data_IF_497660083686
#
_entry.id   IF_497660083686
#
_cell.length_a   1.000
_cell.length_b   1.000
_cell.length_c   1.000
_cell.angle_alpha   90.00
_cell.angle_beta   90.00
_cell.angle_gamma   90.00
#
_symmetry.space_group_name_H-M   'P 1'
#
loop_
_entity.id
_entity.type
_entity.pdbx_description
1 polymer ?
#
# COMPACT_ATOMS: atom_id res chain seq x y z
N UNK A 1 15.18 8.79 -16.54
CA UNK A 1 16.26 9.58 -15.98
C UNK A 1 16.30 8.63 -14.98
N UNK A 2 18.04 9.11 -14.25
CA UNK A 2 18.81 8.74 -13.83
C UNK A 2 17.89 9.01 -11.73
N UNK A 3 18.19 8.09 -11.43
CA UNK A 3 17.31 8.40 -9.83
C UNK A 3 17.77 9.32 -8.79
N UNK A 4 19.41 9.52 -9.21
CA UNK A 4 19.81 11.10 -8.89
C UNK A 4 19.25 12.00 -8.78
N UNK A 5 19.21 12.12 -10.51
CA UNK A 5 18.67 13.39 -10.97
C UNK A 5 17.13 13.08 -10.11
N UNK A 6 16.46 12.57 -10.66
CA UNK A 6 14.74 12.96 -9.85
C UNK A 6 14.64 13.08 -8.40
N UNK A 7 15.84 12.34 -7.43
CA UNK A 7 16.07 12.76 -6.06
C UNK A 7 16.48 14.61 -6.16
N UNK A 8 17.21 14.76 -6.76
CA UNK A 8 18.12 16.29 -6.52
C UNK A 8 16.44 17.46 -6.76
N UNK A 9 15.98 16.83 -8.25
CA UNK A 9 14.43 17.76 -8.87
C UNK A 9 13.63 17.89 -7.23
N UNK A 10 13.36 17.01 -7.19
CA UNK A 10 12.24 16.61 -5.65
C UNK A 10 13.12 17.33 -4.48
N UNK A 11 14.27 17.81 -4.54
CA UNK A 11 14.99 17.77 -2.84
C UNK A 11 15.09 19.74 -3.47
N UNK A 12 14.98 20.05 -4.64
CA UNK A 12 15.29 21.40 -5.07
C UNK A 12 14.32 22.56 -5.19
N UNK A 13 12.77 21.69 -5.18
CA UNK A 13 11.33 22.66 -5.48
C UNK A 13 11.00 23.55 -4.25
N UNK A 14 10.92 24.71 -4.46
CA UNK A 14 10.49 25.19 -3.41
C UNK A 14 9.15 25.17 -2.94
N UNK A 15 8.39 24.32 -3.70
CA UNK A 15 6.97 24.19 -3.57
C UNK A 15 6.58 22.71 -3.84
N UNK A 16 6.89 21.79 -2.14
CA UNK A 16 6.78 20.58 -2.17
C UNK A 16 5.33 20.18 -2.10
N UNK A 17 4.26 20.83 -2.77
CA UNK A 17 2.77 20.92 -3.06
C UNK A 17 2.54 20.18 -4.39
N UNK A 18 3.83 20.48 -5.28
CA UNK A 18 3.86 20.01 -6.72
C UNK A 18 4.23 19.00 -7.42
N UNK A 19 5.21 18.67 -6.29
CA UNK A 19 6.02 17.58 -6.51
C UNK A 19 6.48 16.68 -5.31
N UNK A 20 6.16 15.26 -5.76
CA UNK A 20 6.06 14.05 -4.42
C UNK A 20 7.37 13.30 -4.79
N UNK A 21 8.11 13.20 -3.84
CA UNK A 21 9.43 12.17 -3.79
C UNK A 21 8.61 10.42 -4.22
N UNK A 22 7.60 10.28 -3.64
CA UNK A 22 7.22 9.03 -4.27
C UNK A 22 7.06 8.64 -5.09
N UNK A 23 7.26 7.32 -6.30
CA UNK A 23 7.62 6.53 -7.19
C UNK A 23 6.89 5.10 -6.96
N UNK A 24 6.55 5.02 -8.37
CA UNK A 24 6.94 2.86 -8.82
C UNK A 24 7.17 3.13 -9.89
N UNK A 25 8.41 2.11 -10.00
CA UNK A 25 9.16 1.46 -11.16
C UNK A 25 8.81 0.13 -10.96
N UNK A 26 8.35 -0.20 -12.72
CA UNK A 26 7.92 -1.95 -13.49
C UNK A 26 8.76 -1.87 -13.96
N UNK A 27 9.18 -3.17 -14.58
CA UNK A 27 9.48 -3.70 -15.50
C UNK A 27 8.46 -3.45 -16.80
N UNK A 28 9.60 -2.23 -18.13
CA UNK A 28 8.93 -1.84 -19.10
C UNK A 28 8.02 -3.11 -20.15
N UNK A 29 8.44 -3.98 -19.69
CA UNK A 29 7.66 -5.31 -20.54
C UNK A 29 6.69 -5.85 -20.33
N UNK A 30 6.54 -5.87 -18.98
CA UNK A 30 4.99 -6.20 -18.21
C UNK A 30 4.76 -5.02 -17.85
N UNK A 31 4.79 -3.50 -18.02
CA UNK A 31 3.95 -2.37 -18.07
C UNK A 31 3.40 -2.52 -19.88
N UNK A 32 4.20 -2.84 -20.80
CA UNK A 32 3.75 -2.80 -22.05
C UNK A 32 2.69 -3.65 -22.02
N UNK A 33 2.99 -5.47 -21.78
CA UNK A 33 1.62 -5.90 -21.75
C UNK A 33 0.79 -5.96 -21.09
N UNK A 34 0.77 -4.84 -19.87
CA UNK A 34 -0.12 -4.69 -19.41
C UNK A 34 -1.13 -3.27 -20.10
N UNK A 35 -0.85 -2.90 -21.63
CA UNK A 35 -1.41 -1.78 -22.21
C UNK A 35 -0.64 -0.88 -22.50
N UNK A 36 0.46 -0.39 -21.81
CA UNK A 36 1.43 0.40 -21.54
C UNK A 36 1.75 0.96 -22.60
N UNK A 37 1.96 2.26 -23.13
CA UNK A 37 3.01 2.93 -24.30
C UNK A 37 3.92 3.90 -24.22
N UNK A 38 4.76 3.82 -24.86
CA UNK A 38 5.14 5.48 -24.81
C UNK A 38 4.61 6.64 -25.15
N UNK A 39 4.42 8.02 -24.20
CA UNK A 39 3.28 8.87 -25.16
C UNK A 39 4.11 9.05 -26.27
N UNK A 40 3.72 9.53 -27.45
CA UNK A 40 3.78 10.41 -28.52
C UNK A 40 3.76 11.73 -28.40
N UNK A 41 4.90 12.26 -28.68
CA UNK A 41 4.78 13.89 -28.72
C UNK A 41 4.75 14.83 -29.86
N UNK A 42 4.43 14.16 -30.81
CA UNK A 42 4.53 14.69 -31.86
C UNK A 42 3.97 13.59 -33.38
N UNK A 43 3.77 14.31 -34.44
CA UNK A 43 3.96 13.15 -35.74
C UNK A 43 4.73 14.29 -36.28
N UNK A 44 4.97 13.59 -37.57
CA UNK A 44 5.89 14.07 -38.43
C UNK A 44 5.63 14.89 -39.11
N UNK A 45 4.22 14.79 -39.68
CA UNK A 45 3.98 15.53 -40.37
C UNK A 45 3.81 17.11 -40.10
N UNK A 46 3.34 17.87 -40.64
CA UNK A 46 3.19 19.52 -40.14
C UNK A 46 1.72 19.67 -40.70
N UNK A 47 1.36 19.23 -41.70
CA UNK A 47 -0.34 19.16 -42.02
C UNK A 47 -1.11 18.39 -41.58
N UNK A 48 -1.11 18.71 -40.59
CA UNK A 48 -2.10 17.71 -39.19
C UNK A 48 -3.59 18.31 -39.51
N UNK A 49 -4.50 17.56 -39.98
CA UNK A 49 -5.95 18.24 -39.68
C UNK A 49 -6.63 17.50 -38.15
N UNK A 50 -7.16 18.21 -36.68
CA UNK A 50 -7.88 18.19 -36.10
C UNK A 50 -9.03 18.63 -36.73
N UNK A 51 -9.85 17.56 -35.35
CA UNK A 51 -11.33 17.50 -35.28
C UNK A 51 -11.29 18.57 -33.82
N UNK A 52 -10.39 19.23 -33.22
CA UNK A 52 -10.87 19.36 -32.23
C UNK A 52 -9.44 21.01 -32.05
N UNK A 53 -9.24 21.55 -31.96
CA UNK A 53 -8.05 22.59 -31.89
C UNK A 53 -8.37 23.79 -31.10
N UNK A 54 -8.22 23.94 -30.21
CA UNK A 54 -8.48 25.26 -29.16
C UNK A 54 -7.43 25.05 -27.76
N UNK A 55 -7.57 26.19 -26.77
CA UNK A 55 -6.54 26.13 -25.70
C UNK A 55 -6.49 25.10 -24.82
N UNK A 56 -7.54 24.21 -24.83
CA UNK A 56 -7.81 23.21 -23.76
C UNK A 56 -7.59 21.86 -24.61
N UNK A 57 -8.17 22.07 -25.78
CA UNK A 57 -8.48 20.62 -26.38
C UNK A 57 -7.62 20.85 -27.89
N UNK A 58 -6.42 19.65 -28.17
CA UNK A 58 -6.52 19.13 -29.44
C UNK A 58 -6.34 17.86 -29.84
N UNK A 59 -7.39 17.46 -30.24
CA UNK A 59 -7.80 15.83 -31.27
C UNK A 59 -7.88 15.64 -32.53
N UNK A 60 -7.23 15.03 -32.68
CA UNK A 60 -6.93 14.78 -34.11
C UNK A 60 -8.26 13.85 -34.63
N UNK A 61 -8.31 13.30 -36.10
CA UNK A 61 -9.15 12.58 -36.25
C UNK A 61 -8.90 11.04 -36.04
N UNK A 62 -9.49 10.47 -35.80
CA UNK A 62 -9.33 9.17 -35.14
C UNK A 62 -8.74 8.25 -36.34
N UNK A 63 -8.22 8.67 -37.64
CA UNK A 63 -7.63 7.81 -38.58
C UNK A 63 -6.19 7.88 -38.70
N UNK A 64 -5.78 9.01 -37.78
CA UNK A 64 -4.65 9.33 -37.67
C UNK A 64 -4.21 8.64 -36.14
N UNK A 65 -4.59 8.96 -35.03
CA UNK A 65 -4.48 8.32 -33.81
C UNK A 65 -5.87 7.68 -33.50
N UNK A 66 -5.98 6.34 -32.82
CA UNK A 66 -7.15 6.83 -31.77
C UNK A 66 -7.71 7.28 -30.99
N UNK A 67 -9.00 7.48 -30.54
CA UNK A 67 -9.48 8.89 -29.63
C UNK A 67 -8.88 8.42 -28.12
N UNK A 68 -8.74 6.71 -28.07
CA UNK A 68 -8.39 6.14 -26.42
C UNK A 68 -6.73 5.95 -26.37
N UNK A 69 -6.20 7.24 -27.86
CA UNK A 69 -4.93 6.37 -27.55
C UNK A 69 -4.39 8.39 -27.32
N UNK A 70 -4.92 9.17 -27.76
CA UNK A 70 -4.86 10.66 -27.87
C UNK A 70 -4.74 10.93 -26.36
N UNK A 71 -3.27 10.66 -25.93
CA UNK A 71 -3.15 11.46 -24.56
C UNK A 71 -2.44 12.53 -24.60
N UNK A 72 -3.47 13.97 -23.82
CA UNK A 72 -1.83 15.02 -24.00
C UNK A 72 -1.39 15.13 -24.68
N UNK A 73 -1.40 16.01 -25.59
CA UNK A 73 -0.53 16.37 -27.05
C UNK A 73 0.20 17.64 -26.59
N UNK A 74 1.46 17.15 -25.87
CA UNK A 74 2.56 17.94 -25.09
C UNK A 74 2.78 18.56 -26.07
N UNK A 75 3.13 20.05 -26.14
CA UNK A 75 3.55 21.59 -27.16
C UNK A 75 4.99 21.28 -26.98
N UNK A 76 5.64 20.92 -27.80
CA UNK A 76 7.38 20.50 -28.30
C UNK A 76 7.78 21.91 -28.85
N UNK A 77 8.11 22.89 -28.57
CA UNK A 77 8.34 24.05 -29.00
C UNK A 77 9.90 24.74 -28.76
N UNK A 78 10.99 23.76 -28.79
CA UNK A 78 12.22 24.15 -28.77
C UNK A 78 12.94 25.88 -28.99
N UNK A 79 12.29 26.44 -30.02
CA UNK A 79 12.51 27.62 -30.63
C UNK A 79 11.58 29.00 -30.32
N UNK A 80 10.17 28.49 -29.87
CA UNK A 80 9.28 29.14 -29.45
C UNK A 80 9.49 30.41 -28.34
N UNK A 81 9.23 31.34 -28.19
CA UNK A 81 9.06 32.91 -27.09
C UNK A 81 8.72 32.37 -25.82
N UNK A 82 7.81 31.14 -26.06
CA UNK A 82 7.97 30.40 -24.57
C UNK A 82 9.02 28.56 -24.85
N UNK A 83 9.77 28.70 -25.05
CA UNK A 83 11.22 27.49 -24.83
C UNK A 83 10.26 26.19 -23.99
N UNK A 84 9.67 25.29 -24.38
CA UNK A 84 9.36 23.92 -24.29
C UNK A 84 9.80 23.23 -24.82
N UNK A 85 10.27 22.25 -24.02
CA UNK A 85 11.54 21.26 -23.94
C UNK A 85 10.99 20.33 -23.18
N UNK A 86 10.67 18.82 -23.94
CA UNK A 86 10.48 17.85 -23.15
C UNK A 86 11.01 16.59 -23.29
N UNK A 87 11.66 16.72 -24.08
CA UNK A 87 12.74 15.41 -24.82
C UNK A 87 13.47 14.89 -23.60
N UNK A 88 13.52 15.37 -22.52
CA UNK A 88 14.35 15.02 -21.34
C UNK A 88 13.37 13.80 -20.42
N UNK A 89 11.94 14.25 -20.64
CA UNK A 89 10.76 13.53 -20.42
C UNK A 89 10.41 11.89 -20.94
N UNK A 90 10.57 10.77 -20.13
CA UNK A 90 9.95 9.65 -21.03
C UNK A 90 8.66 9.02 -20.32
N UNK A 91 7.80 9.96 -21.05
CA UNK A 91 6.34 9.55 -19.73
C UNK A 91 5.77 8.05 -20.38
N UNK A 92 5.01 7.37 -19.96
CA UNK A 92 4.00 6.68 -20.24
C UNK A 92 2.81 6.41 -19.99
N UNK A 93 1.72 6.24 -21.43
CA UNK A 93 0.59 6.54 -21.24
C UNK A 93 0.07 4.89 -21.08
N UNK A 94 -0.65 5.16 -20.05
CA UNK A 94 -2.07 3.75 -19.89
C UNK A 94 -3.58 3.73 -20.45
N UNK A 95 -3.82 3.10 -20.62
CA UNK A 95 -5.34 3.13 -20.66
C UNK A 95 -5.69 1.76 -20.35
N UNK A 96 -6.94 1.72 -19.83
CA UNK A 96 -7.99 1.03 -19.38
C UNK A 96 -8.27 -0.35 -20.79
N UNK A 97 -8.54 -1.28 -20.63
CA UNK A 97 -8.53 -2.27 -21.24
C UNK A 97 -9.94 -3.07 -21.01
N UNK A 98 -10.26 -3.25 -19.93
CA UNK A 98 -11.38 -4.49 -19.31
C UNK A 98 -11.05 -3.15 -17.89
N UNK A 99 -12.40 -2.76 -18.03
CA UNK A 99 -13.14 -1.74 -16.44
C UNK A 99 -13.38 -2.80 -15.41
N UNK A 100 -13.52 -4.23 -15.61
CA UNK A 100 -14.02 -4.93 -14.89
C UNK A 100 -12.67 -6.13 -14.14
N UNK A 101 -11.45 -5.67 -13.96
CA UNK A 101 -10.34 -6.39 -14.47
C UNK A 101 -8.82 -5.08 -13.68
N UNK A 102 -8.60 -3.96 -14.36
CA UNK A 102 -8.26 -3.19 -14.51
C UNK A 102 -8.85 -1.92 -13.24
N UNK A 103 -9.33 -1.82 -12.15
CA UNK A 103 -9.29 -0.79 -11.28
C UNK A 103 -8.70 -0.68 -10.26
N UNK A 104 -8.91 0.18 -8.92
CA UNK A 104 -8.59 0.40 -7.92
C UNK A 104 -9.66 0.64 -6.98
N UNK A 105 -9.69 0.37 -5.72
CA UNK A 105 -10.67 1.27 -5.02
C UNK A 105 -9.82 2.27 -4.20
N UNK A 106 -10.77 3.51 -4.59
CA UNK A 106 -10.49 4.61 -3.95
C UNK A 106 -11.84 4.88 -3.19
N UNK A 107 -11.07 6.28 -2.00
CA UNK A 107 -12.61 6.88 -1.44
C UNK A 107 -12.85 8.04 -2.04
N UNK A 108 -13.73 8.63 -2.03
CA UNK A 108 -14.57 9.88 -2.89
C UNK A 108 -14.55 11.23 -1.57
N UNK A 109 -14.42 12.00 -2.19
CA UNK A 109 -14.40 12.97 -1.31
C UNK A 109 -15.64 13.36 0.24
N UNK A 110 -16.36 11.85 -0.39
CA UNK A 110 -17.61 11.79 0.53
C UNK A 110 -17.33 10.68 1.88
N UNK A 111 -15.95 10.28 1.05
CA UNK A 111 -15.80 9.03 2.70
C UNK A 111 -16.46 7.81 2.02
N UNK A 112 -16.99 7.63 0.56
CA UNK A 112 -17.32 6.51 -0.10
C UNK A 112 -16.79 6.04 -0.95
N UNK A 113 -15.70 4.59 -0.56
CA UNK A 113 -15.28 3.61 -1.29
C UNK A 113 -15.80 3.14 -2.95
N UNK A 114 -14.73 3.75 -3.78
CA UNK A 114 -15.65 2.80 -5.35
C UNK A 114 -14.59 2.44 -6.25
N UNK A 115 -14.87 1.35 -7.04
CA UNK A 115 -13.67 1.49 -7.76
C UNK A 115 -13.67 2.38 -8.80
N UNK A 116 -12.13 2.86 -9.17
CA UNK A 116 -11.58 3.79 -10.22
C UNK A 116 -10.97 2.97 -11.11
N UNK A 117 -11.09 3.42 -12.41
CA UNK A 117 -10.13 2.82 -13.43
C UNK A 117 -9.02 2.91 -12.85
N UNK A 118 -7.80 2.02 -13.20
CA UNK A 118 -6.45 2.16 -12.58
C UNK A 118 -5.85 0.61 -12.85
N UNK A 119 -4.53 1.31 -12.39
CA UNK A 119 -3.77 -0.38 -12.83
C UNK A 119 -3.78 -1.45 -11.45
N UNK A 120 -4.15 -2.16 -11.71
CA UNK A 120 -4.11 -2.95 -10.31
C UNK A 120 -2.60 -3.89 -9.88
N UNK A 121 -1.81 -2.47 -9.45
CA UNK A 121 0.06 -3.35 -9.50
C UNK A 121 -0.24 -4.89 -8.96
N UNK A 122 -0.62 -4.73 -7.82
CA UNK A 122 -0.61 -5.84 -7.00
C UNK A 122 -1.01 -7.00 -6.93
N UNK A 123 -2.18 -7.18 -8.21
CA UNK A 123 -3.14 -8.28 -8.59
C UNK A 123 -1.79 -8.93 -9.08
N UNK A 124 -2.38 -10.40 -8.98
CA UNK A 124 -2.03 -12.00 -9.43
C UNK A 124 -2.07 -12.39 -10.70
N UNK A 125 -1.36 -12.58 -11.70
CA UNK A 125 -1.29 -13.01 -13.20
C UNK A 125 -1.93 -13.88 -13.00
N UNK A 126 -2.69 -14.78 -12.14
CA UNK A 126 -3.92 -15.97 -12.27
C UNK A 126 -5.03 -14.80 -12.47
N UNK A 127 -5.51 -13.45 -12.24
CA UNK A 127 -6.33 -12.36 -11.65
C UNK A 127 -6.38 -11.42 -12.94
N UNK A 128 -5.40 -12.28 -14.25
CA UNK A 128 -5.39 -10.68 -15.00
C UNK A 128 -4.23 -9.50 -15.21
N UNK A 129 -3.45 -9.98 -14.41
CA UNK A 129 -2.60 -8.74 -13.87
C UNK A 129 -1.06 -9.10 -14.81
N UNK A 130 -0.40 -7.85 -14.56
CA UNK A 130 0.97 -8.37 -15.40
C UNK A 130 2.35 -8.23 -15.03
N UNK A 131 2.35 -7.65 -13.61
CA UNK A 131 3.28 -6.99 -12.96
C UNK A 131 3.96 -8.73 -12.05
N UNK A 132 5.15 -8.86 -12.23
CA UNK A 132 6.20 -9.90 -11.38
C UNK A 132 6.32 -9.28 -10.10
N UNK A 133 6.81 -8.07 -9.97
CA UNK A 133 7.67 -7.03 -9.02
C UNK A 133 7.44 -5.40 -9.04
N UNK A 134 7.89 -4.88 -8.36
CA UNK A 134 7.55 -3.24 -8.44
C UNK A 134 8.40 -2.76 -7.49
N UNK A 135 9.13 -1.96 -7.94
CA UNK A 135 10.05 -0.79 -6.76
C UNK A 135 9.06 0.50 -6.38
N UNK A 136 9.09 0.35 -5.13
CA UNK A 136 8.33 1.48 -4.43
C UNK A 136 9.65 2.61 -4.12
N UNK A 137 9.15 3.50 -4.36
CA UNK A 137 10.72 4.55 -4.29
C UNK A 137 10.13 5.38 -3.25
N UNK A 138 10.72 5.79 -2.16
CA UNK A 138 10.35 6.75 -1.42
C UNK A 138 11.53 7.73 -1.02
N UNK A 139 11.34 8.87 0.05
CA UNK A 139 12.20 9.85 0.32
C UNK A 139 13.18 8.91 1.38
N UNK A 140 12.75 9.17 2.52
CA UNK A 140 13.31 8.56 3.40
C UNK A 140 13.06 7.26 3.96
N UNK A 141 13.87 6.47 5.32
CA UNK A 141 13.97 5.07 5.66
C UNK A 141 12.93 5.18 6.39
N UNK A 142 12.03 6.07 6.93
CA UNK A 142 10.79 6.42 7.75
C UNK A 142 9.62 5.57 7.17
N UNK A 143 9.71 6.67 5.82
CA UNK A 143 8.38 6.69 4.78
C UNK A 143 8.70 4.68 4.53
N UNK A 144 9.92 4.50 4.06
CA UNK A 144 10.27 2.78 3.81
C UNK A 144 10.02 1.57 4.85
N UNK A 145 9.99 2.63 5.96
CA UNK A 145 9.07 1.85 7.22
C UNK A 145 7.94 1.30 6.91
N UNK A 146 7.19 2.74 6.79
CA UNK A 146 5.84 2.45 6.27
C UNK A 146 5.43 1.90 5.76
N UNK A 147 6.04 2.33 4.30
CA UNK A 147 5.55 1.38 2.76
C UNK A 147 6.20 -0.59 3.30
N UNK A 148 6.83 -0.60 3.71
CA UNK A 148 7.34 -2.41 4.31
C UNK A 148 5.82 -2.76 5.27
N UNK A 149 5.56 -2.04 6.10
CA UNK A 149 3.81 -2.54 7.11
C UNK A 149 3.02 -2.68 6.59
N UNK A 150 2.32 -1.27 5.58
CA UNK A 150 1.73 -1.44 4.41
C UNK A 150 1.41 -2.99 3.60
N UNK A 151 2.82 -2.81 3.19
CA UNK A 151 3.15 -4.27 1.83
C UNK A 151 3.10 -5.36 2.83
N UNK A 152 4.05 -5.74 3.81
CA UNK A 152 3.43 -6.74 4.79
C UNK A 152 2.17 -7.17 4.88
N UNK A 153 1.16 -6.43 5.60
CA UNK A 153 -0.13 -5.99 5.76
C UNK A 153 -1.31 -6.62 4.40
N UNK A 154 -0.81 -6.59 3.31
CA UNK A 154 -1.45 -6.75 2.17
C UNK A 154 -1.02 -8.18 1.65
N UNK A 155 0.18 -8.00 1.63
CA UNK A 155 0.98 -10.27 2.23
C UNK A 155 0.10 -11.34 2.40
N UNK A 156 -0.18 -10.60 4.21
CA UNK A 156 -1.05 -10.81 5.16
C UNK A 156 -2.09 -11.42 4.98
N UNK A 157 -2.75 -10.57 4.24
CA UNK A 157 -4.26 -10.13 4.30
C UNK A 157 -4.54 -10.94 2.55
N UNK A 158 -4.02 -10.65 1.91
CA UNK A 158 -4.14 -11.42 0.72
C UNK A 158 -5.02 -11.27 -0.45
N UNK A 159 -6.29 -10.61 0.02
CA UNK A 159 -7.58 -9.83 -0.25
C UNK A 159 -7.51 -8.32 0.39
N UNK A 160 -8.13 -7.07 -0.56
CA UNK A 160 -8.72 -6.49 0.00
C UNK A 160 -10.51 -5.86 0.83
N UNK A 161 -10.46 -5.70 1.82
CA UNK A 161 -12.13 -5.47 2.19
C UNK A 161 -13.25 -5.35 0.72
N UNK A 162 -12.58 -5.32 -0.28
CA UNK A 162 -13.76 -5.49 -1.37
C UNK A 162 -13.73 -6.80 -2.05
N UNK A 163 -12.40 -7.50 -1.56
CA UNK A 163 -12.65 -9.46 -2.16
C UNK A 163 -11.37 -8.69 -3.95
N UNK A 164 -10.52 -7.45 -3.75
CA UNK A 164 -9.94 -8.01 -4.74
C UNK A 164 -8.58 -8.15 -4.25
N UNK A 165 -7.68 -9.36 -5.05
CA UNK A 165 -6.70 -9.88 -4.59
C UNK A 165 -5.47 -9.51 -4.60
N UNK A 166 -4.37 -9.75 -3.23
CA UNK A 166 -3.09 -9.12 -3.42
C UNK A 166 -2.11 -10.57 -3.74
N UNK A 167 -1.55 -10.31 -4.79
CA UNK A 167 -0.06 -11.33 -5.49
C UNK A 167 0.86 -11.52 -3.71
N UNK A 168 1.02 -12.54 -3.53
CA UNK A 168 1.93 -12.70 -2.25
C UNK A 168 3.27 -12.86 -3.15
N UNK A 169 3.17 -13.46 -4.37
CA UNK A 169 4.47 -13.57 -4.80
C UNK A 169 5.27 -11.78 -5.62
N UNK A 170 4.43 -11.32 -5.75
CA UNK A 170 4.26 -10.07 -6.28
C UNK A 170 5.10 -9.07 -5.54
N UNK A 171 4.31 -8.86 -4.21
CA UNK A 171 5.15 -8.30 -2.66
C UNK A 171 6.07 -9.08 -2.38
N UNK A 172 6.17 -10.27 -1.96
CA UNK A 172 7.53 -10.88 -1.77
C UNK A 172 9.03 -10.76 -2.84
N UNK A 173 8.46 -10.34 -3.76
CA UNK A 173 9.46 -9.77 -4.85
C UNK A 173 9.87 -8.40 -5.39
N UNK A 174 9.07 -7.71 -4.96
CA UNK A 174 8.96 -6.53 -4.78
C UNK A 174 9.95 -5.82 -4.39
N UNK A 175 10.75 -3.97 -4.37
CA UNK A 175 11.69 -3.64 -3.61
C UNK A 175 11.22 -2.15 -3.19
N UNK A 176 11.78 -1.62 -2.09
CA UNK A 176 11.93 -0.22 -1.80
C UNK A 176 12.86 0.25 -1.97
N UNK A 177 13.09 1.23 -2.59
CA UNK A 177 14.69 2.54 -2.96
C UNK A 177 14.09 3.38 -1.87
N UNK A 178 15.37 3.90 -0.96
CA UNK A 178 15.14 5.38 -0.40
C UNK A 178 16.32 6.13 -0.99
N UNK A 179 15.54 7.65 -1.42
CA UNK A 179 16.18 8.66 -2.34
C UNK A 179 17.30 9.37 -1.27
N UNK A 180 17.26 9.35 0.04
CA UNK A 180 18.32 9.75 0.19
C UNK A 180 19.48 9.04 0.81
N UNK A 181 19.79 7.53 0.52
CA UNK A 181 20.62 6.56 0.65
C UNK A 181 20.73 6.79 -1.24
N UNK A 182 20.30 6.70 -1.79
CA UNK A 182 20.91 7.19 -3.20
C UNK A 182 21.52 8.43 -3.97
N UNK A 183 21.55 9.75 -2.98
CA UNK A 183 21.79 11.06 -2.89
C UNK A 183 23.31 10.27 -2.00
N UNK A 184 23.09 9.40 -0.80
CA UNK A 184 24.38 9.48 -0.07
C UNK A 184 25.69 8.83 -1.04
N UNK A 185 24.96 7.91 -1.41
CA UNK A 185 25.95 6.70 -2.43
C UNK A 185 26.71 7.36 -3.89
N UNK A 186 26.10 8.54 -4.45
CA UNK A 186 26.59 9.16 -5.13
C UNK A 186 27.63 10.49 -4.51
N UNK A 187 26.73 11.13 -3.87
CA UNK A 187 27.48 12.36 -3.11
C UNK A 187 28.78 12.01 -2.22
N UNK A 188 28.68 11.17 -1.49
CA UNK A 188 29.41 10.86 -0.30
C UNK A 188 30.40 9.77 -0.55
N UNK A 189 29.94 8.90 -1.27
CA UNK A 189 31.09 7.51 -1.56
C UNK A 189 31.23 7.75 -3.31
N UNK A 190 31.03 8.56 -4.10
CA UNK A 190 31.13 8.65 -5.61
C UNK A 190 30.93 7.36 -6.49
N UNK A 191 30.17 6.85 -5.76
CA UNK A 191 29.40 5.63 -6.56
C UNK A 191 28.37 5.99 -7.69
N UNK A 192 28.80 6.23 -8.51
CA UNK A 192 27.85 6.92 -9.87
C UNK A 192 26.79 5.83 -10.33
N UNK A 193 27.18 4.88 -10.49
CA UNK A 193 26.36 3.42 -11.20
C UNK A 193 25.01 3.64 -9.93
N UNK A 194 25.56 3.59 -8.69
CA UNK A 194 23.98 4.26 -7.93
C UNK A 194 22.66 4.86 -8.83
N UNK A 195 23.37 5.89 -9.04
CA UNK A 195 22.08 6.81 -10.15
C UNK A 195 21.10 5.94 -11.01
N UNK A 196 21.39 4.60 -11.34
CA UNK A 196 20.66 4.14 -12.11
C UNK A 196 19.82 2.72 -11.52
N UNK A 197 18.29 2.24 -11.66
CA UNK A 197 17.87 0.91 -11.13
C UNK A 197 18.56 0.02 -10.97
N UNK A 198 19.75 -0.52 -12.32
CA UNK A 198 20.22 -1.67 -12.17
C UNK A 198 21.39 -1.33 -11.27
N UNK A 199 21.98 -0.18 -11.09
CA UNK A 199 23.23 -0.28 -10.48
C UNK A 199 22.75 -0.15 -8.51
N UNK A 200 21.80 -0.16 -8.58
CA UNK A 200 21.14 0.06 -6.72
C UNK A 200 21.28 -1.50 -6.95
N UNK A 201 20.88 -2.81 -6.93
CA UNK A 201 21.51 -4.05 -6.78
C UNK A 201 22.56 -3.96 -6.17
N UNK A 202 23.56 -3.75 -7.06
CA UNK A 202 25.01 -3.66 -7.03
C UNK A 202 25.35 -2.84 -5.93
N UNK A 203 24.98 -1.56 -5.58
CA UNK A 203 25.19 -1.17 -4.19
C UNK A 203 24.25 -1.31 -3.38
N UNK A 204 23.61 -2.57 -3.01
CA UNK A 204 22.74 -2.56 -1.87
C UNK A 204 22.20 -1.74 -1.12
N UNK A 205 21.23 -0.76 -2.21
CA UNK A 205 20.33 0.52 -2.08
C UNK A 205 18.81 0.12 -2.38
N UNK A 206 18.33 -1.24 -2.83
CA UNK A 206 17.12 -1.81 -2.74
C UNK A 206 16.96 -2.66 -1.83
N UNK A 207 16.07 -2.71 -0.88
CA UNK A 207 14.98 -2.84 0.43
C UNK A 207 14.53 -3.61 0.24
N UNK A 208 14.73 -5.25 0.17
CA UNK A 208 13.76 -6.48 0.04
C UNK A 208 12.57 -6.37 1.11
N UNK A 209 10.81 -6.93 0.34
CA UNK A 209 10.30 -6.68 1.37
C UNK A 209 10.07 -7.86 2.53
N UNK A 210 10.24 -7.65 3.38
CA UNK A 210 10.59 -8.58 4.89
C UNK A 210 9.58 -8.92 5.59
N UNK A 211 9.10 -10.56 5.12
CA UNK A 211 8.54 -11.16 5.49
C UNK A 211 8.71 -12.16 6.96
N UNK A 212 8.37 -11.95 7.70
CA UNK A 212 9.20 -12.51 9.19
C UNK A 212 9.06 -13.60 9.10
N UNK A 213 9.98 -14.97 9.87
CA UNK A 213 9.75 -16.22 10.21
C UNK A 213 9.35 -16.24 11.16
N UNK A 214 8.32 -17.03 12.05
CA UNK A 214 7.89 -17.08 13.40
C UNK A 214 9.04 -17.34 14.20
N UNK A 215 9.14 -17.23 15.65
CA UNK A 215 10.32 -17.47 16.43
C UNK A 215 9.86 -19.06 17.08
N UNK A 216 11.03 -19.41 17.40
CA UNK A 216 10.94 -21.28 17.07
C UNK A 216 9.43 -21.55 17.95
N UNK A 217 9.68 -20.46 19.74
CA UNK A 217 8.40 -20.63 21.02
C UNK A 217 8.20 -19.86 20.86
N UNK A 218 7.02 -18.87 19.61
CA UNK A 218 6.21 -18.37 19.27
C UNK A 218 4.81 -18.74 19.66
N UNK A 219 4.70 -20.15 19.60
CA UNK A 219 3.63 -20.82 20.09
C UNK A 219 3.22 -21.00 21.80
N UNK A 220 4.27 -21.11 22.62
CA UNK A 220 4.14 -21.39 23.85
C UNK A 220 4.19 -19.77 24.45
N UNK A 221 4.71 -19.05 23.75
CA UNK A 221 4.92 -17.53 24.34
C UNK A 221 3.26 -16.92 23.71
N UNK A 222 2.93 -16.96 23.56
CA UNK A 222 1.31 -17.17 22.81
C UNK A 222 0.31 -17.56 23.56
N UNK A 223 0.38 -18.92 23.86
CA UNK A 223 -0.46 -19.85 24.79
C UNK A 223 -0.53 -19.21 25.98
N UNK A 224 0.77 -18.88 26.40
CA UNK A 224 1.13 -18.34 27.83
C UNK A 224 -0.12 -16.55 28.03
N UNK A 225 0.35 -16.01 26.66
CA UNK A 225 -0.02 -14.57 27.39
C UNK A 225 -1.46 -14.69 26.66
N UNK A 226 -2.07 -15.75 26.24
CA UNK A 226 -3.65 -16.04 25.70
C UNK A 226 -4.21 -16.18 27.01
N UNK A 227 -3.82 -17.28 27.77
CA UNK A 227 -4.02 -17.79 29.21
C UNK A 227 -4.37 -16.87 30.10
N UNK A 228 -3.45 -15.69 30.36
CA UNK A 228 -3.04 -14.31 31.10
C UNK A 228 -4.79 -13.86 30.87
N UNK A 229 -4.34 -13.48 29.58
CA UNK A 229 -5.33 -12.57 28.84
C UNK A 229 -6.89 -13.27 29.03
N UNK A 230 -6.95 -14.35 28.82
CA UNK A 230 -8.68 -14.87 29.31
C UNK A 230 -8.82 -15.06 30.48
N UNK A 231 -7.97 -15.14 31.56
CA UNK A 231 -7.77 -14.95 33.29
C UNK A 231 -8.04 -13.60 32.86
N UNK A 232 -7.86 -12.64 33.05
CA UNK A 232 -8.05 -11.20 32.93
C UNK A 232 -9.73 -10.76 32.33
N UNK A 233 -9.84 -11.28 31.02
CA UNK A 233 -11.23 -11.54 30.58
C UNK A 233 -12.49 -12.10 31.47
N UNK A 234 -12.26 -13.42 31.67
CA UNK A 234 -13.05 -13.42 33.33
C UNK A 234 -13.32 -12.55 34.34
N UNK A 235 -11.72 -12.00 34.86
CA UNK A 235 -11.99 -11.40 36.26
C UNK A 235 -12.86 -10.36 36.14
N UNK A 236 -12.65 -9.21 34.77
CA UNK A 236 -13.10 -8.02 34.03
C UNK A 236 -14.75 -8.32 33.78
N UNK A 237 -15.32 -9.53 33.02
CA UNK A 237 -17.01 -10.20 33.19
C UNK A 237 -17.35 -10.40 34.26
N UNK A 238 -16.98 -10.78 34.95
CA UNK A 238 -17.02 -11.26 36.46
C UNK A 238 -18.00 -9.52 37.39
N UNK A 239 -16.58 -8.73 37.13
CA UNK A 239 -16.68 -7.81 37.94
C UNK A 239 -17.74 -6.33 37.45
N UNK A 240 -18.03 -6.60 35.86
CA UNK A 240 -18.91 -5.69 35.46
C UNK A 240 -20.12 -6.81 35.52
N UNK A 241 -20.61 -7.59 35.53
CA UNK A 241 -21.79 -8.13 35.76
C UNK A 241 -22.26 -7.90 37.51
N UNK A 242 -21.50 -8.20 38.28
CA UNK A 242 -21.60 -7.96 39.82
C UNK A 242 -21.98 -6.14 39.76
N UNK A 243 -21.44 -5.23 38.89
CA UNK A 243 -22.17 -4.08 39.01
C UNK A 243 -22.85 -3.45 38.56
N UNK A 244 -23.33 -4.36 37.37
CA UNK A 244 -24.56 -4.30 36.23
C UNK A 244 -25.05 -5.25 35.92
N UNK A 245 -25.48 -5.37 36.91
CA UNK A 245 -26.69 -6.99 37.12
C UNK A 245 -27.80 -7.15 36.02
N UNK A 246 -27.93 -5.86 35.71
CA UNK A 246 -29.29 -5.66 34.50
C UNK A 246 -28.69 -4.92 33.53
N UNK A 247 -27.60 -4.80 33.23
CA UNK A 247 -27.34 -4.29 31.51
C UNK A 247 -27.90 -4.85 30.41
N UNK A 248 -28.33 -3.20 29.72
CA UNK A 248 -29.53 -3.26 28.51
C UNK A 248 -28.88 -3.02 27.80
N UNK A 249 -27.47 -2.37 27.21
CA UNK A 249 -26.63 -2.10 26.90
C UNK A 249 -26.84 -2.16 25.35
N UNK A 250 -26.15 -1.34 25.09
CA UNK A 250 -26.63 -1.09 23.49
C UNK A 250 -26.03 -3.27 22.08
N UNK A 251 -26.58 -3.16 21.37
CA UNK A 251 -26.27 -4.49 20.91
C UNK A 251 -24.64 -4.34 19.97
N UNK A 252 -23.59 -5.17 20.43
CA UNK A 252 -21.99 -4.94 19.46
C UNK A 252 -21.52 -5.95 20.26
N UNK A 253 -20.10 -5.94 19.04
CA UNK A 253 -19.08 -6.84 19.32
C UNK A 253 -17.75 -5.92 19.60
N UNK A 254 -16.54 -6.45 20.25
CA UNK A 254 -15.36 -6.25 20.42
C UNK A 254 -14.45 -7.41 20.34
N UNK A 255 -13.51 -6.97 20.09
CA UNK A 255 -12.22 -7.79 19.82
C UNK A 255 -11.19 -7.15 19.82
N UNK A 256 -10.24 -7.66 20.27
CA UNK A 256 -8.26 -7.15 20.46
C UNK A 256 -8.13 -6.50 19.51
N UNK A 257 -7.37 -5.64 18.65
CA UNK A 257 -6.88 -5.38 17.62
C UNK A 257 -5.22 -4.63 17.81
N UNK A 258 -4.18 -5.12 16.74
CA UNK A 258 -3.25 -4.37 16.77
C UNK A 258 -2.89 -4.59 15.23
N UNK A 259 -1.99 -3.19 14.81
CA UNK A 259 -1.57 -2.44 13.39
C UNK A 259 0.14 -2.79 13.65
N UNK A 260 0.37 -4.16 14.19
CA UNK A 260 1.71 -4.29 14.10
C UNK A 260 2.14 -5.33 13.57
N UNK A 261 1.33 -5.48 12.53
CA UNK A 261 1.54 -6.88 11.64
C UNK A 261 2.51 -7.01 10.88
N UNK A 262 3.99 -6.15 10.86
CA UNK A 262 5.44 -6.52 10.19
C UNK A 262 5.87 -7.83 11.87
N UNK A 263 5.20 -7.71 13.43
CA UNK A 263 5.88 -8.48 14.31
C UNK A 263 5.46 -9.64 14.36
N UNK A 264 7.15 -10.59 14.33
CA UNK A 264 7.07 -11.92 14.26
C UNK A 264 5.77 -12.67 14.78
N UNK A 265 5.07 -12.08 16.04
CA UNK A 265 4.50 -13.18 16.57
C UNK A 265 2.96 -12.80 16.07
N UNK A 266 2.36 -11.33 15.69
CA UNK A 266 1.65 -11.08 14.92
C UNK A 266 1.55 -11.83 13.87
N UNK A 267 1.94 -12.33 12.68
CA UNK A 267 2.38 -13.38 11.65
C UNK A 267 2.11 -14.49 12.08
N UNK A 268 2.94 -15.06 12.90
CA UNK A 268 2.34 -16.55 13.63
C UNK A 268 1.15 -16.49 13.94
N UNK A 269 0.30 -15.62 14.35
CA UNK A 269 -1.16 -15.92 15.07
C UNK A 269 -2.15 -15.53 13.80
N UNK A 270 -2.23 -14.91 12.46
CA UNK A 270 -2.59 -15.02 11.58
C UNK A 270 -1.67 -16.03 10.77
N UNK A 271 -1.04 -16.38 10.94
CA UNK A 271 -0.55 -18.18 9.88
C UNK A 271 -1.32 -19.40 10.37
N UNK A 272 -1.44 -18.99 11.95
CA UNK A 272 -2.28 -20.34 12.55
C UNK A 272 -3.57 -19.99 13.43
N UNK A 273 -4.51 -18.97 12.57
CA UNK A 273 -5.71 -19.00 12.97
C UNK A 273 -6.15 -18.62 14.51
N UNK A 274 -5.03 -17.97 15.08
CA UNK A 274 -4.78 -17.42 16.31
C UNK A 274 -5.38 -15.54 16.00
N UNK A 275 -5.44 -15.38 15.19
CA UNK A 275 -6.07 -13.77 14.76
C UNK A 275 -6.45 -13.72 13.14
N UNK A 276 -7.10 -12.65 12.82
CA UNK A 276 -7.67 -12.74 11.67
C UNK A 276 -7.42 -11.25 10.79
N UNK A 277 -7.33 -10.83 9.25
CA UNK A 277 -6.92 -9.94 8.81
C UNK A 277 -5.65 -10.05 7.80
N UNK A 278 -5.08 -9.10 8.30
CA UNK A 278 -5.29 -7.92 8.29
C UNK A 278 -6.62 -7.42 7.95
N UNK A 279 -7.49 -6.56 8.66
CA UNK A 279 -8.52 -5.71 7.74
C UNK A 279 -8.09 -4.37 7.73
N UNK A 280 -7.64 -3.32 6.85
CA UNK A 280 -7.26 -1.89 6.69
C UNK A 280 -5.92 -1.99 7.67
N UNK A 281 -5.00 -2.86 7.58
CA UNK A 281 -3.92 -2.85 8.24
C UNK A 281 -4.28 -3.46 9.54
N UNK A 282 -5.27 -3.93 10.09
CA UNK A 282 -5.31 -3.79 11.48
C UNK A 282 -5.49 -5.58 11.39
N UNK A 283 -5.09 -6.56 12.15
CA UNK A 283 -5.33 -7.75 12.68
C UNK A 283 -5.74 -7.96 14.24
N UNK A 284 -7.02 -8.57 14.07
CA UNK A 284 -7.96 -9.17 15.05
C UNK A 284 -7.75 -10.31 15.82
N UNK A 285 -7.00 -10.17 16.86
CA UNK A 285 -6.50 -11.60 17.78
C UNK A 285 -7.71 -12.19 18.31
N UNK A 286 -7.51 -13.40 18.12
CA UNK A 286 -8.99 -14.35 18.31
C UNK A 286 -8.38 -15.23 20.06
N UNK A 287 -8.53 -14.53 21.19
CA UNK A 287 -8.23 -14.93 22.41
C UNK A 287 -9.16 -15.77 22.62
N UNK A 288 -9.10 -17.08 23.52
CA UNK A 288 -10.04 -18.14 23.21
C UNK A 288 -10.84 -17.50 24.74
N UNK A 289 -12.19 -17.34 24.52
CA UNK A 289 -13.12 -16.81 25.40
C UNK A 289 -13.99 -18.03 26.56
N UNK A 290 -13.73 -17.65 27.80
CA UNK A 290 -14.23 -18.22 28.51
C UNK A 290 -15.20 -17.76 29.41
N UNK A 291 -15.42 -16.47 29.43
CA UNK A 291 -16.04 -15.91 30.02
C UNK A 291 -17.39 -15.35 29.36
N UNK A 292 -18.74 -15.72 30.17
CA UNK A 292 -20.21 -15.05 29.53
C UNK A 292 -20.33 -14.08 28.38
N UNK A 293 -21.09 -14.64 27.15
CA UNK A 293 -21.19 -13.82 26.28
C UNK A 293 -22.82 -12.91 27.13
N UNK A 294 -22.61 -11.63 26.76
CA UNK A 294 -23.66 -10.83 26.33
C UNK A 294 -23.73 -9.81 24.86
N UNK A 295 -24.71 -9.77 25.22
CA UNK A 295 -25.44 -8.84 23.58
C UNK A 295 -24.66 -7.17 24.05
N UNK A 296 -24.52 -6.84 25.18
CA UNK A 296 -23.86 -5.32 25.50
C UNK A 296 -22.32 -5.05 25.08
N UNK A 297 -22.71 -4.07 24.62
CA UNK A 297 -21.18 -3.35 23.82
C UNK A 297 -20.44 -2.97 24.92
N UNK A 298 -21.29 -2.29 26.00
CA UNK A 298 -20.23 -1.90 27.06
C UNK A 298 -19.80 -3.04 28.03
N UNK A 299 -20.56 -4.14 28.13
CA UNK A 299 -20.00 -5.26 28.56
C UNK A 299 -18.38 -5.82 27.34
N UNK A 300 -18.92 -5.74 26.93
CA UNK A 300 -18.13 -6.33 25.68
C UNK A 300 -16.66 -5.45 25.77
N UNK A 301 -17.09 -4.05 25.44
CA UNK A 301 -15.56 -3.11 26.02
C UNK A 301 -15.09 -3.16 26.95
N UNK A 302 -15.54 -3.06 28.02
CA UNK A 302 -14.92 -3.61 29.12
C UNK A 302 -14.25 -4.70 29.16
N UNK A 303 -14.49 -5.96 28.64
CA UNK A 303 -13.89 -6.98 28.92
C UNK A 303 -12.71 -7.26 28.27
N UNK A 304 -12.58 -6.62 26.60
CA UNK A 304 -11.73 -6.30 25.98
C UNK A 304 -10.96 -5.31 25.83
N UNK A 305 -11.06 -4.68 27.27
CA UNK A 305 -9.98 -3.38 27.78
C UNK A 305 -9.20 -4.26 28.36
N UNK A 306 -9.75 -5.02 29.46
CA UNK A 306 -8.67 -5.68 30.34
C UNK A 306 -7.69 -6.63 29.69
N UNK A 307 -8.59 -7.14 28.57
CA UNK A 307 -7.90 -8.85 27.72
C UNK A 307 -6.43 -7.77 27.00
N UNK A 308 -6.92 -6.64 26.19
CA UNK A 308 -5.85 -6.14 25.56
C UNK A 308 -4.95 -5.47 26.16
N UNK A 309 -4.84 -5.01 27.40
CA UNK A 309 -4.17 -4.77 28.26
C UNK A 309 -3.32 -5.28 28.43
N UNK A 310 -3.56 -7.16 28.63
CA UNK A 310 -2.63 -7.75 29.38
C UNK A 310 -1.97 -8.27 28.10
N UNK A 311 -2.61 -8.72 27.07
CA UNK A 311 -1.74 -9.15 25.64
C UNK A 311 -0.71 -8.30 25.43
N UNK A 312 -1.36 -6.64 25.54
CA UNK A 312 0.26 -5.71 25.06
C UNK A 312 1.35 -5.77 25.53
N UNK A 313 0.82 -5.81 27.30
CA UNK A 313 2.05 -6.50 28.05
C UNK A 313 2.86 -7.84 27.92
N UNK A 314 1.79 -8.84 27.81
CA UNK A 314 2.89 -9.99 27.61
C UNK A 314 3.56 -10.35 26.12
N UNK A 315 3.12 -9.97 25.48
CA UNK A 315 3.30 -9.85 24.10
C UNK A 315 4.45 -8.93 24.00
N UNK A 316 4.62 -7.65 24.23
CA UNK A 316 5.03 -6.28 24.30
C UNK A 316 4.78 -5.86 22.39
N UNK A 317 3.55 -5.99 22.50
CA UNK A 317 2.66 -5.13 21.09
C UNK A 317 2.08 -4.12 21.70
N UNK A 318 1.90 -3.20 20.77
CA UNK A 318 0.08 -2.29 20.56
C UNK A 318 -1.13 -3.06 20.48
N UNK A 319 -1.64 -3.81 21.74
CA UNK A 319 -2.95 -3.90 21.64
C UNK A 319 -3.79 -2.59 22.23
N UNK A 320 -5.31 -3.08 21.06
CA UNK A 320 -6.08 -2.24 22.02
C UNK A 320 -7.53 -2.81 21.61
N UNK A 321 -8.14 -2.92 22.38
CA UNK A 321 -9.83 -2.81 22.14
C UNK A 321 -10.42 -1.90 20.80
N UNK A 322 -10.62 -2.52 20.32
CA UNK A 322 -11.60 -2.44 18.77
C UNK A 322 -13.33 -2.52 18.97
N UNK A 323 -14.30 -1.59 19.04
CA UNK A 323 -15.54 -2.13 18.90
C UNK A 323 -16.56 -1.61 17.79
N UNK A 324 -17.84 -2.47 17.30
CA UNK A 324 -18.68 -1.56 16.34
C UNK A 324 -20.29 -1.80 17.01
N UNK A 325 -20.96 -1.07 16.80
CA UNK A 325 -22.41 -1.51 17.10
C UNK A 325 -22.30 -2.59 16.04
N UNK A 326 -23.66 -3.46 16.64
CA UNK A 326 -24.62 -4.44 15.64
C UNK A 326 -25.75 -3.92 15.04
#
# INVERSE_FOLDING_TARGET
>A
MPLYSFALYARQQSNQKNVSAYGIAFLKAEFYAAGGRPAIYGLASEDVTYVHNDAYHRIFHEHILPRSEQYRYVAYSPSGDHWIDWSHEREWRWRVRDKDEEFVWSMDGQGCYSPIPGLPLLKGRSEGAHFSKLCIIVWSKEEATEIQSLLTGYYLAGYNNYSTPFDRAVIANSRIIVLQEVIEAVEKNGNLDAQTIEGLEDADLVTPIVISSPPPDAGQVIATAFAAATHAGRSAAKAYIEMYPKDEGYCGYAHVATSDVTHPLVQYMLNSDLASGPYDGRAHISVPKDWPSRQSLDYNEHVYRAVAHVLSHQLQLRCWMHSRPD
#
